data_IF_196155847074
#
_entry.id   IF_196155847074
#
_cell.length_a   1.000
_cell.length_b   1.000
_cell.length_c   1.000
_cell.angle_alpha   90.00
_cell.angle_beta   90.00
_cell.angle_gamma   90.00
#
_symmetry.space_group_name_H-M   'P 1'
#
loop_
_entity.id
_entity.type
_entity.pdbx_description
1 polymer ?
#
# COMPACT_ATOMS: atom_id res chain seq x y z
N UNK A 1 14.50 -20.17 -1.53
CA UNK A 1 14.08 -18.82 -1.27
C UNK A 1 12.69 -19.46 0.16
N UNK A 2 13.29 -18.56 1.67
CA UNK A 2 12.39 -19.23 1.94
C UNK A 2 11.43 -17.67 2.96
N UNK A 3 10.20 -18.30 2.22
CA UNK A 3 8.97 -17.04 2.62
C UNK A 3 9.36 -16.70 3.80
N UNK A 4 9.63 -16.16 4.81
CA UNK A 4 9.41 -15.90 6.53
C UNK A 4 7.72 -15.64 6.68
N UNK A 5 7.29 -16.51 7.77
CA UNK A 5 6.08 -16.25 8.23
C UNK A 5 4.77 -14.69 8.63
N UNK A 6 6.44 -13.91 9.01
CA UNK A 6 6.10 -12.89 8.94
C UNK A 6 5.46 -12.26 7.27
N UNK A 7 6.26 -12.65 6.26
CA UNK A 7 6.27 -11.72 4.67
C UNK A 7 4.50 -12.20 4.68
N UNK A 8 4.36 -13.54 4.82
CA UNK A 8 3.14 -13.98 4.26
C UNK A 8 2.08 -13.71 5.39
N UNK A 9 2.02 -13.31 6.58
CA UNK A 9 1.16 -12.44 7.29
C UNK A 9 0.88 -11.22 6.55
N UNK A 10 2.22 -10.41 6.13
CA UNK A 10 1.72 -9.14 5.61
C UNK A 10 1.02 -8.47 4.36
N UNK A 11 1.23 -9.96 3.18
CA UNK A 11 0.76 -10.51 2.36
C UNK A 11 -0.81 -10.31 2.08
N UNK A 12 -1.27 -11.67 3.33
CA UNK A 12 -2.66 -11.49 3.41
C UNK A 12 -2.98 -10.50 3.96
N UNK A 13 -2.65 -10.15 4.71
CA UNK A 13 -3.54 -8.70 5.11
C UNK A 13 -3.50 -7.38 4.43
N UNK A 14 -2.18 -7.52 3.34
CA UNK A 14 -2.34 -6.75 2.21
C UNK A 14 -3.41 -6.81 1.23
N UNK A 15 -3.59 -8.38 1.37
CA UNK A 15 -4.79 -8.61 0.28
C UNK A 15 -5.95 -8.57 0.78
N UNK A 16 -6.29 -8.85 2.01
CA UNK A 16 -7.59 -8.33 2.66
C UNK A 16 -8.40 -7.02 2.34
N UNK A 17 -7.15 -5.93 2.91
CA UNK A 17 -7.40 -5.04 2.78
C UNK A 17 -7.36 -4.26 1.61
N UNK A 18 -7.07 -4.71 0.34
CA UNK A 18 -7.12 -3.99 -0.92
C UNK A 18 -8.17 -5.03 -1.50
N UNK A 19 -8.73 -5.80 -1.34
CA UNK A 19 -10.05 -6.45 -1.61
C UNK A 19 -11.04 -5.36 -1.14
N UNK A 20 -11.00 -5.10 -0.18
CA UNK A 20 -11.95 -4.17 0.59
C UNK A 20 -11.87 -2.15 0.43
N UNK A 21 -10.73 -2.32 0.15
CA UNK A 21 -10.36 -0.92 -0.81
C UNK A 21 -10.38 -0.15 -1.51
N UNK A 22 -9.95 -1.28 -2.54
CA UNK A 22 -9.28 -0.45 -4.03
C UNK A 22 -10.77 -0.73 -4.95
N UNK A 23 -10.32 0.75 -5.47
CA UNK A 23 -11.90 1.34 -6.54
C UNK A 23 -12.38 0.30 -7.82
N UNK A 24 -13.83 -0.24 -7.55
CA UNK A 24 -13.75 -1.59 -8.62
C UNK A 24 -13.64 -1.04 -9.78
N UNK A 25 -13.62 0.43 -9.71
CA UNK A 25 -13.18 1.14 -11.45
C UNK A 25 -11.59 1.76 -11.49
N UNK A 26 -10.89 1.77 -12.29
CA UNK A 26 -9.35 2.40 -12.53
C UNK A 26 -9.91 3.84 -12.09
N UNK A 27 -9.13 4.47 -11.43
CA UNK A 27 -9.26 6.04 -11.25
C UNK A 27 -8.83 6.95 -12.87
N UNK A 28 -9.44 7.97 -13.01
CA UNK A 28 -9.11 8.80 -14.24
C UNK A 28 -7.71 9.09 -14.23
N UNK A 29 -7.17 9.56 -15.45
CA UNK A 29 -6.16 9.65 -16.06
C UNK A 29 -5.55 10.71 -14.97
N UNK A 30 -4.26 10.08 -14.49
CA UNK A 30 -3.76 11.49 -13.42
C UNK A 30 -3.14 12.92 -14.13
N UNK A 31 -3.32 12.75 -15.69
CA UNK A 31 -3.39 13.68 -16.58
C UNK A 31 -4.14 14.92 -16.70
N UNK A 32 -5.65 14.75 -16.19
CA UNK A 32 -6.68 15.52 -15.86
C UNK A 32 -6.41 16.13 -14.02
N UNK A 33 -6.75 17.36 -14.24
CA UNK A 33 -7.16 17.87 -12.65
C UNK A 33 -7.96 16.63 -12.07
N UNK A 34 -9.12 16.18 -12.49
CA UNK A 34 -9.85 15.19 -11.50
C UNK A 34 -9.07 14.00 -11.13
N UNK A 35 -8.95 13.26 -12.42
CA UNK A 35 -7.81 12.69 -12.08
C UNK A 35 -6.91 12.56 -10.94
N UNK A 36 -5.93 13.58 -11.09
CA UNK A 36 -5.09 14.39 -10.12
C UNK A 36 -5.51 14.07 -8.91
N UNK A 37 -6.73 14.59 -8.79
CA UNK A 37 -7.55 14.66 -7.12
C UNK A 37 -8.22 13.57 -6.98
N UNK A 38 -8.40 12.77 -7.80
CA UNK A 38 -9.03 10.94 -7.40
C UNK A 38 -7.41 10.24 -7.05
N UNK A 39 -6.65 10.39 -7.48
CA UNK A 39 -5.38 10.01 -7.01
C UNK A 39 -4.59 10.24 -5.84
N UNK A 40 -5.06 11.95 -5.56
CA UNK A 40 -4.67 12.39 -4.12
C UNK A 40 -5.59 11.43 -2.83
N UNK A 41 -6.80 11.25 -3.37
CA UNK A 41 -7.58 11.08 -2.64
C UNK A 41 -7.57 9.07 -1.95
N UNK A 42 -6.67 8.47 -2.92
CA UNK A 42 -7.05 7.29 -3.24
C UNK A 42 -5.17 6.98 -2.49
N UNK A 43 -4.62 8.06 -2.64
CA UNK A 43 -2.62 7.76 -1.85
C UNK A 43 -3.38 8.57 -0.38
N UNK A 44 -4.26 9.02 -0.11
CA UNK A 44 -5.03 8.71 1.50
C UNK A 44 -5.64 8.28 1.95
N UNK A 45 -6.23 7.51 1.19
CA UNK A 45 -6.69 5.96 1.92
C UNK A 45 -5.95 5.09 2.23
N UNK A 46 -4.89 4.67 1.32
CA UNK A 46 -3.71 3.87 1.45
C UNK A 46 -2.61 4.59 2.66
N UNK A 47 -2.87 5.71 2.57
CA UNK A 47 -2.25 6.49 3.89
C UNK A 47 -3.00 5.82 5.03
N UNK A 48 -3.95 5.98 5.07
CA UNK A 48 -4.75 5.98 6.71
C UNK A 48 -5.14 4.43 6.63
N UNK A 49 -5.40 3.58 5.36
CA UNK A 49 -4.28 1.97 6.09
C UNK A 49 -3.67 2.09 6.44
N UNK A 50 -2.06 2.46 6.35
CA UNK A 50 -0.62 2.23 6.41
C UNK A 50 0.19 1.79 5.56
N UNK A 51 -0.46 1.41 3.76
CA UNK A 51 0.05 0.97 2.89
C UNK A 51 0.36 1.90 2.14
N UNK A 52 0.63 3.43 2.10
CA UNK A 52 1.55 3.99 1.24
C UNK A 52 3.15 4.22 1.37
N UNK A 53 3.72 3.87 2.94
CA UNK A 53 4.71 3.78 2.94
C UNK A 53 5.46 2.37 3.56
N UNK A 54 5.30 1.41 3.33
CA UNK A 54 5.71 0.02 4.31
C UNK A 54 6.63 -0.01 4.50
N UNK A 55 7.95 1.39 4.32
CA UNK A 55 9.02 0.48 4.60
C UNK A 55 10.00 1.52 5.48
N UNK A 56 8.84 3.08 5.42
CA UNK A 56 9.12 3.45 6.34
C UNK A 56 8.99 3.25 7.96
N UNK A 57 9.89 4.33 9.27
CA UNK A 57 9.31 3.74 10.24
C UNK A 57 7.96 4.27 10.65
N UNK A 58 7.44 3.51 11.53
CA UNK A 58 6.11 3.68 12.07
C UNK A 58 5.38 5.20 12.48
N UNK A 59 7.13 5.88 13.02
CA UNK A 59 6.69 7.68 13.16
C UNK A 59 6.69 8.78 12.17
N UNK A 60 6.51 8.16 10.92
CA UNK A 60 6.37 8.45 9.80
C UNK A 60 5.19 8.67 9.32
N UNK A 61 4.59 7.31 9.42
CA UNK A 61 3.20 6.57 9.07
C UNK A 61 3.60 5.62 8.13
N UNK A 62 4.58 4.41 8.32
CA UNK A 62 5.27 3.65 7.54
C UNK A 62 4.65 2.47 8.48
N UNK A 63 5.13 1.16 8.30
CA UNK A 63 5.20 -0.25 9.05
C UNK A 63 6.63 -1.01 9.12
N UNK A 64 7.29 -0.03 9.45
CA UNK A 64 8.60 -0.90 9.41
C UNK A 64 8.79 -1.78 8.18
N UNK A 65 8.76 -2.26 7.45
CA UNK A 65 8.76 -3.37 6.00
C UNK A 65 9.67 -3.53 5.84
N UNK A 66 10.64 -4.35 6.01
CA UNK A 66 11.55 -4.95 5.14
C UNK A 66 12.14 -4.87 3.83
N UNK A 67 12.30 -3.73 3.21
CA UNK A 67 12.74 -3.78 1.99
C UNK A 67 13.42 -5.01 0.79
N UNK A 68 13.84 -5.94 1.61
CA UNK A 68 15.08 -6.02 0.99
C UNK A 68 15.34 -7.46 1.13
N UNK A 69 14.26 -8.10 1.60
CA UNK A 69 14.34 -9.81 2.02
C UNK A 69 14.33 -10.70 1.37
N UNK A 70 13.64 -10.12 0.22
CA UNK A 70 14.20 -10.59 -0.87
C UNK A 70 15.52 -11.21 -1.62
N UNK A 71 15.83 -9.84 -1.50
CA UNK A 71 17.63 -10.48 -1.98
C UNK A 71 18.59 -10.64 -1.10
N UNK A 72 18.11 -11.33 0.00
CA UNK A 72 18.89 -12.43 0.74
C UNK A 72 19.07 -13.75 0.73
#
# INVERSE_FOLDING_TARGET
>A
MAQTAETEALRTEAREWLRAHVPARPLPSLETAEGFAAHREWEAELYGGGWSALSWPGEYGGRDADLFGWLA
#
